data_IF_800653317288
#
_entry.id   IF_800653317288
#
_cell.length_a   1.000
_cell.length_b   1.000
_cell.length_c   1.000
_cell.angle_alpha   90.00
_cell.angle_beta   90.00
_cell.angle_gamma   90.00
#
_symmetry.space_group_name_H-M   'P 1'
#
loop_
_entity.id
_entity.type
_entity.pdbx_description
1 polymer ?
#
# COMPACT_ATOMS: atom_id res chain seq x y z
N UNK A 1 0.76 11.69 -16.37
CA UNK A 1 0.39 12.10 -15.07
C UNK A 1 0.65 11.01 -13.48
N UNK A 2 1.95 11.26 -13.37
CA UNK A 2 2.03 10.23 -12.61
C UNK A 2 1.18 10.53 -10.70
N UNK A 3 0.47 9.97 -10.36
CA UNK A 3 -0.10 10.22 -8.93
C UNK A 3 1.03 9.35 -8.41
N UNK A 4 1.37 10.32 -7.39
CA UNK A 4 2.49 9.57 -6.12
C UNK A 4 1.45 9.86 -4.69
N UNK A 5 0.65 8.95 -4.39
CA UNK A 5 -0.32 8.97 -3.20
C UNK A 5 0.80 8.66 -2.18
N UNK A 6 1.15 10.04 -1.15
CA UNK A 6 1.73 10.11 -0.13
C UNK A 6 0.79 10.08 0.88
N UNK A 7 1.25 9.30 2.07
CA UNK A 7 0.60 9.09 3.21
C UNK A 7 0.85 9.91 4.19
N UNK A 8 0.13 11.14 4.46
CA UNK A 8 0.45 11.91 5.39
C UNK A 8 -0.36 11.82 6.89
N UNK A 9 0.20 11.59 7.62
CA UNK A 9 -0.28 11.42 9.21
C UNK A 9 -0.58 12.73 9.39
N UNK A 10 -1.48 13.42 10.55
CA UNK A 10 -1.33 14.21 11.22
C UNK A 10 -0.08 14.94 11.61
N UNK A 11 0.05 15.86 11.25
CA UNK A 11 1.42 16.86 11.20
C UNK A 11 1.52 18.22 10.68
N UNK A 12 2.52 18.70 11.13
CA UNK A 12 3.46 20.08 10.30
C UNK A 12 4.34 19.18 9.28
N UNK A 13 4.36 20.00 8.14
CA UNK A 13 5.15 19.14 7.36
C UNK A 13 5.39 20.41 5.81
N UNK A 14 6.50 21.09 6.65
CA UNK A 14 7.24 22.33 6.16
C UNK A 14 8.22 22.56 4.80
N UNK A 15 8.33 20.92 4.47
CA UNK A 15 9.07 20.73 3.82
C UNK A 15 8.82 19.11 2.75
N UNK A 16 9.24 18.99 1.91
CA UNK A 16 8.76 17.82 0.64
C UNK A 16 9.53 16.89 1.03
N UNK A 17 10.59 16.56 1.21
CA UNK A 17 11.32 15.78 2.19
C UNK A 17 10.21 15.11 2.95
N UNK A 18 9.96 15.99 4.04
CA UNK A 18 9.00 15.30 5.05
C UNK A 18 7.78 14.48 4.67
N UNK A 19 7.11 14.45 3.56
CA UNK A 19 6.44 13.56 2.86
C UNK A 19 6.69 12.81 1.86
N UNK A 20 7.77 12.86 2.14
CA UNK A 20 8.51 11.74 1.23
C UNK A 20 8.43 11.85 -0.34
N UNK A 21 8.10 13.40 -0.91
CA UNK A 21 8.20 13.30 -2.21
C UNK A 21 8.64 13.41 -3.06
N UNK A 22 8.69 12.99 -4.69
CA UNK A 22 10.19 13.17 -5.41
C UNK A 22 10.37 14.77 -5.58
N UNK A 23 9.37 15.64 -5.41
CA UNK A 23 8.85 16.81 -6.06
C UNK A 23 7.65 17.00 -5.42
N UNK A 24 8.37 18.72 -5.52
CA UNK A 24 7.50 20.41 -4.55
C UNK A 24 6.03 19.99 -5.33
N UNK A 25 5.63 19.08 -6.43
CA UNK A 25 4.15 19.50 -7.12
C UNK A 25 3.46 18.69 -6.71
N UNK A 26 2.22 19.16 -5.96
CA UNK A 26 1.05 18.79 -5.47
C UNK A 26 -0.51 19.25 -6.43
N UNK A 27 -1.01 18.35 -7.18
CA UNK A 27 -1.82 18.24 -8.46
C UNK A 27 -3.04 18.10 -7.32
N UNK A 28 -2.99 17.87 -6.57
CA UNK A 28 -4.80 17.34 -5.75
C UNK A 28 -4.46 16.30 -4.61
N UNK A 29 -5.17 16.75 -3.57
CA UNK A 29 -5.39 16.27 -2.70
C UNK A 29 -7.03 15.12 -2.43
N UNK A 30 -6.35 14.34 -1.25
CA UNK A 30 -7.92 14.17 -1.08
C UNK A 30 -7.71 13.32 0.15
N UNK A 31 -9.02 12.87 1.44
CA UNK A 31 -8.26 12.40 2.94
C UNK A 31 -8.90 10.77 2.45
N UNK A 32 -8.04 9.98 2.88
CA UNK A 32 -8.10 8.58 3.20
C UNK A 32 -9.52 8.32 4.18
N UNK A 33 -9.85 7.65 3.40
CA UNK A 33 -11.56 7.25 4.31
C UNK A 33 -11.12 6.11 5.05
N UNK A 34 -11.10 6.45 6.39
CA UNK A 34 -11.23 4.88 7.37
C UNK A 34 -12.93 4.52 7.55
N UNK A 35 -13.19 3.64 6.92
CA UNK A 35 -14.27 3.00 6.92
C UNK A 35 -14.26 2.07 7.83
N UNK A 36 -14.19 2.11 9.07
CA UNK A 36 -14.68 1.28 10.34
C UNK A 36 -15.85 0.50 10.09
N UNK A 37 -15.55 -1.10 9.98
CA UNK A 37 -16.56 -2.02 9.74
C UNK A 37 -16.04 -3.55 10.81
N UNK A 38 -16.85 -3.99 11.39
CA UNK A 38 -16.25 -5.11 12.22
C UNK A 38 -14.81 -6.59 11.64
N UNK A 39 -14.23 -6.28 10.32
CA UNK A 39 -13.33 -6.96 9.57
C UNK A 39 -12.21 -6.94 10.15
N UNK A 40 -11.76 -5.93 11.03
CA UNK A 40 -10.47 -5.20 11.54
C UNK A 40 -9.79 -4.97 10.45
N UNK A 41 -8.23 -4.54 10.54
CA UNK A 41 -7.40 -4.18 9.67
C UNK A 41 -6.61 -5.25 9.06
N UNK A 42 -7.37 -5.92 7.62
CA UNK A 42 -6.99 -7.19 7.15
C UNK A 42 -6.61 -6.90 5.31
N UNK A 43 -5.67 -7.74 5.25
CA UNK A 43 -5.05 -7.73 3.54
C UNK A 43 -4.89 -9.12 3.01
N UNK A 44 -5.09 -9.39 2.05
CA UNK A 44 -5.13 -10.57 1.37
C UNK A 44 -3.88 -10.03 0.09
N UNK A 45 -2.91 -11.05 -0.37
CA UNK A 45 -2.48 -10.66 -1.08
C UNK A 45 -2.15 -11.81 -1.83
N UNK A 46 -1.91 -12.20 -3.31
CA UNK A 46 -1.76 -13.06 -4.35
C UNK A 46 -0.61 -13.00 -5.34
N UNK A 47 -0.06 -13.89 -5.80
CA UNK A 47 1.01 -14.23 -6.79
C UNK A 47 0.39 -13.63 -8.03
N UNK A 48 -0.97 -13.97 -8.47
CA UNK A 48 -1.64 -13.96 -10.00
C UNK A 48 -2.25 -13.17 -9.95
N UNK A 49 -2.83 -11.87 -10.99
CA UNK A 49 -3.84 -11.77 -10.97
C UNK A 49 -5.34 -12.50 -10.94
N UNK A 50 -6.52 -11.94 -10.67
CA UNK A 50 -7.45 -12.33 -10.77
C UNK A 50 -7.70 -12.66 -9.13
N UNK A 51 -6.88 -12.84 -8.18
CA UNK A 51 -6.81 -13.74 -6.94
C UNK A 51 -6.90 -14.76 -6.83
N UNK A 52 -5.70 -15.38 -7.30
CA UNK A 52 -5.20 -16.44 -7.46
C UNK A 52 -3.59 -16.72 -7.67
N UNK A 53 -3.06 -17.99 -7.33
CA UNK A 53 -2.15 -18.83 -7.48
C UNK A 53 -1.69 -18.79 -5.75
N UNK A 54 -0.69 -18.63 -4.89
CA UNK A 54 0.03 -18.35 -3.71
C UNK A 54 -0.99 -17.27 -2.91
N UNK A 55 -1.75 -17.77 -2.23
CA UNK A 55 -2.13 -16.48 -1.25
C UNK A 55 -1.56 -16.08 0.37
N UNK A 56 -2.30 -14.84 1.28
CA UNK A 56 -1.13 -14.32 1.85
C UNK A 56 -1.68 -13.71 2.56
N UNK A 57 -2.13 -13.70 3.81
CA UNK A 57 -3.42 -12.80 4.55
C UNK A 57 -2.59 -11.94 5.75
N UNK A 58 -2.58 -10.84 5.77
CA UNK A 58 -1.61 -10.00 6.85
C UNK A 58 -2.84 -8.85 7.40
N UNK A 59 -2.56 -9.10 8.52
CA UNK A 59 -2.91 -8.12 9.49
C UNK A 59 -2.06 -7.02 10.50
N UNK A 60 -0.41 -7.69 9.95
CA UNK A 60 0.42 -6.45 10.95
C UNK A 60 1.42 -5.65 9.64
N UNK A 61 1.86 -4.87 10.13
CA UNK A 61 2.92 -4.63 9.19
C UNK A 61 4.42 -5.64 8.72
N UNK A 62 4.39 -5.23 7.70
CA UNK A 62 5.33 -6.40 7.41
C UNK A 62 6.99 -6.01 6.50
N UNK A 63 7.57 -5.57 6.93
CA UNK A 63 9.20 -5.02 6.40
C UNK A 63 9.90 -5.72 5.58
N UNK A 64 9.79 -6.76 5.13
CA UNK A 64 10.30 -7.66 4.11
C UNK A 64 9.84 -8.80 3.73
N UNK A 65 8.73 -8.93 2.49
CA UNK A 65 7.69 -9.81 2.14
C UNK A 65 8.34 -10.96 2.03
N UNK A 66 9.76 -10.93 0.74
CA UNK A 66 10.78 -12.00 0.85
C UNK A 66 11.19 -13.13 2.08
N UNK A 67 11.38 -12.28 3.26
CA UNK A 67 11.62 -12.78 3.97
C UNK A 67 11.21 -13.89 4.93
N UNK A 68 9.36 -12.59 5.10
CA UNK A 68 8.63 -13.42 5.92
C UNK A 68 7.88 -14.50 4.99
N UNK A 69 7.50 -14.54 3.85
CA UNK A 69 6.55 -15.28 3.35
C UNK A 69 7.25 -16.19 2.18
N UNK A 70 8.70 -15.58 1.72
CA UNK A 70 9.24 -16.21 0.67
C UNK A 70 8.61 -15.50 -0.82
N UNK A 71 8.08 -14.50 -0.98
CA UNK A 71 7.61 -14.15 -2.35
C UNK A 71 7.29 -12.48 -2.03
N UNK A 72 7.22 -11.88 -2.97
CA UNK A 72 7.53 -10.34 -3.34
C UNK A 72 7.03 -9.97 -4.39
N UNK A 73 6.25 -11.09 -5.40
CA UNK A 73 5.64 -10.95 -6.37
C UNK A 73 4.10 -10.72 -6.76
N UNK A 74 3.45 -10.03 -6.29
CA UNK A 74 1.92 -9.70 -5.84
C UNK A 74 1.33 -9.01 -6.95
N UNK A 75 0.39 -9.65 -7.72
CA UNK A 75 -0.25 -8.86 -8.59
C UNK A 75 -1.48 -8.95 -8.44
N UNK A 76 -2.45 -9.55 -7.60
CA UNK A 76 -3.63 -8.59 -6.79
C UNK A 76 -3.69 -9.27 -5.40
N UNK A 77 -4.53 -7.88 -4.90
CA UNK A 77 -4.70 -7.78 -3.30
C UNK A 77 -5.88 -7.36 -3.08
N UNK A 78 -6.74 -7.92 -2.05
CA UNK A 78 -7.96 -7.86 -1.80
C UNK A 78 -7.35 -7.35 0.03
N UNK A 79 -8.01 -5.68 -0.20
CA UNK A 79 -8.15 -4.87 1.42
C UNK A 79 -9.32 -5.28 1.74
N UNK A 80 -9.33 -6.00 2.64
CA UNK A 80 -10.48 -6.59 3.54
C UNK A 80 -11.06 -5.38 4.29
N UNK A 81 -10.10 -4.57 5.17
CA UNK A 81 -10.70 -3.59 6.09
C UNK A 81 -9.30 -3.14 6.51
N UNK A 82 -9.62 -1.66 6.97
CA UNK A 82 -8.52 -0.66 6.95
C UNK A 82 -7.83 -0.23 5.36
N UNK A 83 -6.66 0.82 5.78
CA UNK A 83 -5.67 1.14 4.52
C UNK A 83 -4.86 0.64 4.75
N UNK A 84 -3.99 0.48 3.49
CA UNK A 84 -2.46 0.02 3.72
C UNK A 84 -1.32 0.85 2.91
N UNK A 85 -0.41 0.83 3.17
CA UNK A 85 0.48 1.57 2.38
C UNK A 85 1.82 0.37 1.86
N UNK A 86 1.73 0.04 0.40
CA UNK A 86 2.55 -1.06 -0.33
C UNK A 86 3.59 -0.19 -0.94
N UNK A 87 4.94 -0.73 -0.46
CA UNK A 87 5.92 -0.60 -0.93
C UNK A 87 7.04 -1.54 -1.78
N UNK A 88 7.34 -0.96 -3.05
CA UNK A 88 8.56 -2.09 -4.28
C UNK A 88 9.48 -2.26 -3.01
N UNK A 89 10.03 -1.66 -2.66
CA UNK A 89 11.27 -2.26 -1.48
C UNK A 89 10.82 -2.48 -0.48
N UNK A 90 12.08 -3.43 0.54
CA UNK A 90 12.12 -3.65 1.43
C UNK A 90 12.13 -2.26 2.76
N UNK A 91 11.81 -2.65 4.25
CA UNK A 91 11.47 -1.71 4.80
C UNK A 91 10.97 -0.34 4.97
N UNK A 92 10.11 -0.25 4.00
CA UNK A 92 8.77 1.03 3.91
C UNK A 92 9.79 1.66 2.85
N UNK A 93 10.22 0.97 1.41
CA UNK A 93 11.80 2.37 0.97
C UNK A 93 10.51 2.34 -0.44
N UNK A 94 11.59 3.23 -1.55
CA UNK A 94 11.32 3.58 -2.89
C UNK A 94 9.34 3.42 -2.87
N UNK A 95 9.21 3.70 -4.11
CA UNK A 95 7.76 3.60 -5.17
C UNK A 95 6.71 3.13 -3.85
N UNK A 96 5.51 3.56 -3.68
CA UNK A 96 4.83 3.27 -2.74
C UNK A 96 3.37 4.05 -2.87
N UNK A 97 2.44 2.73 -2.41
CA UNK A 97 0.96 3.08 -3.05
C UNK A 97 -0.16 3.13 -1.62
N UNK A 98 -1.07 3.93 -1.72
CA UNK A 98 -2.25 3.83 -0.52
C UNK A 98 -3.71 3.05 -0.94
N UNK A 99 -3.66 1.85 -0.58
CA UNK A 99 -4.66 1.09 -0.99
C UNK A 99 -5.70 0.93 0.61
N UNK A 100 -6.71 1.51 0.28
CA UNK A 100 -8.29 1.59 0.79
C UNK A 100 -8.72 0.52 0.66
N UNK A 101 -9.78 -0.20 1.11
CA UNK A 101 -10.87 -1.09 1.17
C UNK A 101 -11.40 -1.23 -0.18
N UNK A 102 -11.01 -2.43 -0.93
CA UNK A 102 -11.42 -2.49 -2.40
C UNK A 102 -10.85 -3.86 -2.87
N UNK A 103 -11.12 -4.40 -3.86
CA UNK A 103 -10.47 -5.56 -4.63
C UNK A 103 -9.60 -4.82 -6.02
N UNK A 104 -8.35 -5.33 -5.52
CA UNK A 104 -7.18 -4.84 -6.95
C UNK A 104 -6.97 -5.89 -7.35
N UNK A 105 -7.26 -6.21 -9.14
CA UNK A 105 -6.92 -7.32 -9.44
C UNK A 105 -5.92 -7.77 -10.47
N UNK A 106 -5.46 -6.17 -10.36
CA UNK A 106 -4.04 -6.69 -10.94
C UNK A 106 -2.97 -5.38 -10.01
N UNK A 107 -1.68 -5.42 -10.19
CA UNK A 107 -1.09 -4.45 -9.72
C UNK A 107 -1.07 -3.04 -10.78
N UNK A 108 -1.70 -2.45 -11.33
CA UNK A 108 -2.02 -1.61 -12.79
C UNK A 108 -3.12 -0.88 -11.52
N UNK A 109 -4.06 -1.31 -10.64
CA UNK A 109 -5.40 -1.23 -10.26
C UNK A 109 -5.12 -0.33 -9.18
N UNK A 110 -3.47 -0.60 -8.56
CA UNK A 110 -2.96 0.54 -7.36
C UNK A 110 -2.21 1.64 -7.94
N UNK A 111 -1.86 1.02 -9.47
CA UNK A 111 -1.10 2.31 -10.31
C UNK A 111 0.57 1.95 -10.18
N UNK A 112 0.86 0.88 -9.44
CA UNK A 112 2.62 0.23 -9.85
C UNK A 112 2.34 -0.28 -11.30
N UNK A 113 3.59 -0.17 -12.01
CA UNK A 113 3.97 -0.71 -13.14
C UNK A 113 4.65 -1.64 -13.09
N UNK A 114 4.42 -2.75 -12.55
CA UNK A 114 5.01 -4.20 -11.75
C UNK A 114 4.56 -4.47 -10.37
N UNK A 115 4.98 -6.01 -10.13
CA UNK A 115 3.99 -6.73 -9.50
C UNK A 115 5.17 -6.87 -8.13
N UNK A 116 6.04 -6.41 -8.07
CA UNK A 116 7.19 -6.04 -6.78
C UNK A 116 6.58 -5.65 -5.67
N UNK A 117 6.24 -6.10 -4.48
CA UNK A 117 6.07 -5.68 -3.62
C UNK A 117 7.35 -6.13 -2.04
N UNK A 118 7.66 -5.13 -1.87
CA UNK A 118 8.74 -5.56 -0.88
C UNK A 118 8.58 -5.38 0.94
N UNK A 119 7.80 -4.61 0.57
CA UNK A 119 6.91 -4.02 2.33
C UNK A 119 5.78 -3.62 2.38
N UNK A 120 5.00 -3.58 3.28
CA UNK A 120 3.71 -3.57 3.82
C UNK A 120 3.52 -3.16 5.14
N UNK A 121 2.37 -2.13 5.19
CA UNK A 121 1.98 -1.45 6.52
C UNK A 121 0.68 -0.51 6.86
N UNK A 122 0.05 -0.79 7.54
CA UNK A 122 -0.98 -0.33 8.28
C UNK A 122 -0.77 1.23 8.14
N UNK A 123 -2.05 1.82 7.60
CA UNK A 123 -2.23 3.19 7.80
C UNK A 123 -3.02 3.44 9.34
N UNK A 124 -1.97 4.64 9.83
CA UNK A 124 -2.82 4.76 11.50
C UNK A 124 -3.23 5.92 11.28
N UNK A 125 -4.69 6.22 11.80
CA UNK A 125 -5.74 7.15 11.68
C UNK A 125 -4.94 7.58 13.38
N UNK A 126 -4.54 8.39 13.75
CA UNK A 126 -4.24 8.84 15.04
C UNK A 126 -5.13 10.27 15.22
#
# INVERSE_FOLDING_TARGET
MLLHILPLHQGEYNCYDKWCAQVDHVSSVRPVKQVSFCAGIVAQLFERGGFSGKKMEIQDDVPNLMSRYSLNRIASIRVLGGAWVVYQEPNYRGPHYILEKRDYNNYSDWGSQNSTVGSMRRVRFN
#
